data_IF_744700987668
#
_entry.id   IF_744700987668
#
_cell.length_a   1.000
_cell.length_b   1.000
_cell.length_c   1.000
_cell.angle_alpha   90.00
_cell.angle_beta   90.00
_cell.angle_gamma   90.00
#
_symmetry.space_group_name_H-M   'P 1'
#
loop_
_entity.id
_entity.type
_entity.pdbx_description
1 polymer ?
#
# COMPACT_ATOMS: atom_id res chain seq x y z
N UNK A 1 -43.10 -35.69 -7.82
CA UNK A 1 -42.60 -35.51 -6.60
C UNK A 1 -41.50 -35.70 -6.73
N UNK A 2 -40.34 -34.70 -6.37
CA UNK A 2 -38.97 -34.40 -5.51
C UNK A 2 -37.96 -34.57 -6.78
N UNK A 3 -37.51 -33.17 -7.53
CA UNK A 3 -36.56 -31.87 -7.17
C UNK A 3 -35.52 -32.77 -6.50
N UNK A 4 -34.74 -32.61 -7.56
CA UNK A 4 -33.21 -32.85 -6.56
C UNK A 4 -31.97 -31.57 -7.09
N UNK A 5 -32.24 -30.51 -6.79
CA UNK A 5 -31.24 -29.13 -6.64
C UNK A 5 -29.82 -30.19 -6.48
N UNK A 6 -28.82 -29.71 -7.23
CA UNK A 6 -27.17 -29.34 -6.75
C UNK A 6 -27.12 -28.29 -6.79
N UNK A 7 -27.04 -27.69 -5.68
CA UNK A 7 -25.84 -26.00 -5.34
C UNK A 7 -25.82 -26.00 -3.76
N UNK A 8 -24.88 -25.56 -2.86
CA UNK A 8 -23.40 -24.50 -3.75
C UNK A 8 -22.06 -25.14 -3.42
N UNK A 9 -21.29 -24.98 -4.16
CA UNK A 9 -19.97 -23.75 -4.16
C UNK A 9 -19.49 -23.05 -2.94
N UNK A 10 -18.07 -22.56 -3.85
CA UNK A 10 -17.47 -22.43 -2.45
C UNK A 10 -15.84 -23.37 -2.24
N UNK A 11 -15.23 -23.89 -2.77
CA UNK A 11 -14.02 -23.96 -2.65
C UNK A 11 -12.88 -23.21 -2.97
N UNK A 12 -12.53 -22.01 -2.33
CA UNK A 12 -11.32 -21.21 -1.52
C UNK A 12 -10.41 -20.57 -2.38
N UNK A 13 -10.18 -19.60 -3.26
CA UNK A 13 -9.45 -18.89 -3.65
C UNK A 13 -8.35 -18.75 -3.23
N UNK A 14 -7.13 -18.97 -3.74
CA UNK A 14 -5.52 -18.55 -3.45
C UNK A 14 -4.54 -18.71 -4.90
N UNK A 15 -4.51 -17.38 -5.21
CA UNK A 15 -4.27 -17.40 -6.47
C UNK A 15 -3.35 -15.77 -6.39
N UNK A 16 -2.42 -15.53 -5.83
CA UNK A 16 -1.38 -14.32 -5.18
C UNK A 16 -1.75 -13.58 -6.38
N UNK A 17 -2.48 -12.48 -7.41
CA UNK A 17 -2.20 -11.65 -8.03
C UNK A 17 -0.97 -10.89 -7.49
N UNK A 18 0.10 -10.85 -7.33
CA UNK A 18 1.01 -9.79 -6.94
C UNK A 18 0.80 -8.97 -8.58
N UNK A 19 0.09 -8.15 -8.63
CA UNK A 19 0.27 -7.39 -10.06
C UNK A 19 1.47 -6.28 -9.84
N UNK A 20 2.55 -6.09 -9.72
CA UNK A 20 3.40 -5.47 -10.34
C UNK A 20 3.05 -4.53 -11.43
N UNK A 21 2.47 -3.21 -11.88
CA UNK A 21 2.30 -2.96 -12.97
C UNK A 21 2.49 -1.38 -12.15
N UNK A 22 3.48 -0.52 -12.07
CA UNK A 22 3.83 -0.05 -14.00
C UNK A 22 5.43 0.56 -13.41
N UNK A 23 6.43 0.13 -14.23
CA UNK A 23 7.15 0.69 -14.90
C UNK A 23 7.62 2.34 -14.94
N UNK A 24 8.76 3.19 -15.16
CA UNK A 24 8.92 4.45 -15.46
C UNK A 24 8.05 5.44 -14.80
N UNK A 25 8.99 6.24 -14.21
CA UNK A 25 9.23 7.75 -15.21
C UNK A 25 10.39 8.28 -13.54
N UNK A 26 11.65 9.02 -14.00
CA UNK A 26 12.50 10.27 -13.30
C UNK A 26 11.22 11.29 -13.82
N UNK A 27 10.62 11.74 -12.21
CA UNK A 27 9.92 13.09 -12.61
C UNK A 27 9.95 13.84 -11.40
N UNK A 28 10.39 14.97 -11.25
CA UNK A 28 10.29 15.04 -9.63
C UNK A 28 9.45 14.85 -8.82
N UNK A 29 9.05 14.29 -7.82
CA UNK A 29 8.11 13.51 -6.84
C UNK A 29 8.03 14.72 -6.34
N UNK A 30 7.00 15.68 -6.51
CA UNK A 30 6.41 16.77 -5.45
C UNK A 30 6.19 16.48 -4.31
N UNK A 31 6.03 16.56 -3.15
CA UNK A 31 5.60 16.10 -1.93
C UNK A 31 4.63 16.02 -1.10
N UNK A 32 3.65 16.97 -2.18
CA UNK A 32 2.23 16.69 -2.31
C UNK A 32 1.47 15.30 -3.27
N UNK A 33 2.15 14.46 -4.12
CA UNK A 33 2.20 12.91 -4.65
C UNK A 33 2.23 12.11 -3.54
N UNK A 34 0.71 11.24 -3.66
CA UNK A 34 0.63 10.16 -3.13
C UNK A 34 1.55 9.09 -3.08
N UNK A 35 1.92 8.25 -1.91
CA UNK A 35 3.44 7.78 -2.41
C UNK A 35 2.91 6.45 -3.77
N UNK A 36 4.23 5.94 -4.55
CA UNK A 36 4.09 5.39 -5.73
C UNK A 36 3.52 4.01 -5.23
N UNK A 37 3.75 3.36 -4.24
CA UNK A 37 2.54 2.08 -3.94
C UNK A 37 1.89 2.63 -3.14
N UNK A 38 0.40 2.72 -3.45
CA UNK A 38 -0.53 2.71 -2.71
C UNK A 38 -0.88 1.13 -1.51
N UNK A 39 -1.06 1.69 -0.33
CA UNK A 39 -1.12 0.05 0.35
C UNK A 39 -2.41 -0.51 0.35
N UNK A 40 -3.07 -1.59 0.00
CA UNK A 40 -4.03 -2.16 0.08
C UNK A 40 -4.70 -2.09 1.69
N UNK A 41 -6.11 -2.13 1.90
CA UNK A 41 -6.67 -2.66 2.97
C UNK A 41 -6.38 -3.91 4.04
N UNK A 42 -5.57 -4.50 3.10
CA UNK A 42 -4.75 -5.73 3.62
C UNK A 42 -3.54 -5.50 4.57
N UNK A 43 -2.96 -4.77 4.01
CA UNK A 43 -1.28 -3.87 4.09
C UNK A 43 -1.83 -3.34 5.45
N UNK A 44 -0.37 -2.77 6.40
CA UNK A 44 -0.23 -2.30 7.72
C UNK A 44 -0.60 -0.84 7.37
N UNK A 45 -1.54 -0.07 7.21
CA UNK A 45 -1.51 1.08 7.47
C UNK A 45 -1.26 1.68 8.62
N UNK A 46 -1.00 1.24 9.78
CA UNK A 46 -0.67 1.71 10.74
C UNK A 46 -0.22 2.95 10.98
N UNK A 47 1.23 2.94 9.91
CA UNK A 47 2.02 3.68 9.63
C UNK A 47 1.85 5.08 9.33
N UNK A 48 0.52 5.46 8.59
CA UNK A 48 0.32 6.55 7.84
C UNK A 48 -0.42 7.14 8.62
N UNK A 49 -0.59 6.92 10.03
CA UNK A 49 -1.78 7.60 10.63
C UNK A 49 -0.92 8.91 11.54
N UNK A 50 -1.74 10.38 11.31
CA UNK A 50 -1.58 11.25 12.13
C UNK A 50 -1.12 11.35 13.77
N UNK A 51 0.02 10.91 14.40
CA UNK A 51 0.57 10.41 15.35
C UNK A 51 0.69 9.31 15.63
N UNK A 52 1.55 8.69 14.66
CA UNK A 52 2.19 7.25 14.44
C UNK A 52 3.67 8.10 14.45
N UNK A 53 4.70 7.75 15.39
CA UNK A 53 5.83 7.39 15.78
C UNK A 53 6.90 6.42 15.60
N UNK A 54 7.38 6.82 14.56
CA UNK A 54 8.21 5.50 13.54
C UNK A 54 9.58 5.27 14.78
N UNK A 55 9.96 6.02 15.87
CA UNK A 55 10.95 5.61 16.78
C UNK A 55 10.42 4.42 17.55
N UNK A 56 9.16 3.93 17.30
CA UNK A 56 8.97 3.15 18.21
C UNK A 56 8.64 1.36 17.71
N UNK A 57 8.59 1.16 16.18
CA UNK A 57 8.89 0.17 15.36
C UNK A 57 10.45 -0.06 15.40
N UNK A 58 10.31 -1.33 15.18
CA UNK A 58 11.68 -2.01 14.91
C UNK A 58 12.22 -1.58 13.34
N UNK A 59 13.51 -1.58 13.20
CA UNK A 59 14.51 -1.40 12.21
C UNK A 59 13.38 -2.01 10.85
N UNK A 60 13.62 -3.60 11.40
CA UNK A 60 13.12 -4.52 9.71
C UNK A 60 11.52 -4.12 9.83
N UNK A 61 10.86 -3.54 10.43
CA UNK A 61 9.32 -2.87 10.28
C UNK A 61 9.53 -1.82 9.20
N UNK A 62 10.79 -0.51 9.75
CA UNK A 62 11.26 0.26 8.98
C UNK A 62 11.41 0.14 7.24
N UNK A 63 12.03 -1.61 7.02
CA UNK A 63 13.12 -1.39 5.99
C UNK A 63 11.69 -1.97 5.19
N UNK A 64 10.75 -2.69 5.83
CA UNK A 64 9.75 -3.45 5.18
C UNK A 64 8.62 -1.87 3.91
N UNK A 65 8.17 -1.38 5.45
CA UNK A 65 7.45 0.31 4.96
C UNK A 65 8.23 0.79 3.84
N UNK A 66 9.04 1.29 3.70
CA UNK A 66 10.53 2.56 2.92
C UNK A 66 10.57 1.11 1.80
N UNK A 67 11.00 -0.30 1.82
CA UNK A 67 10.38 -1.44 0.27
C UNK A 67 9.18 -0.78 0.10
N UNK A 68 8.56 -0.94 0.99
CA UNK A 68 6.89 -1.13 -0.18
C UNK A 68 6.60 -0.27 -0.62
N UNK A 69 7.45 0.93 -0.22
CA UNK A 69 7.45 2.36 -0.93
C UNK A 69 8.03 2.49 -1.71
N UNK A 70 8.78 1.87 -2.55
CA UNK A 70 9.98 1.84 -3.16
C UNK A 70 10.95 3.02 -2.84
N UNK A 71 11.22 3.40 -1.82
CA UNK A 71 12.09 4.63 -1.15
C UNK A 71 13.56 3.45 -0.78
N UNK A 72 14.25 4.48 -1.20
CA UNK A 72 15.85 3.31 -1.28
C UNK A 72 16.22 4.22 -0.30
N UNK A 73 16.90 2.92 0.67
CA UNK A 73 16.98 2.98 1.75
C UNK A 73 18.31 3.20 2.38
N UNK A 74 19.27 2.24 1.02
CA UNK A 74 20.64 1.55 0.82
C UNK A 74 21.44 2.54 1.62
N UNK A 75 21.85 3.78 2.09
CA UNK A 75 22.47 5.19 2.62
C UNK A 75 22.16 4.83 4.02
N UNK A 76 20.69 4.23 4.51
CA UNK A 76 20.63 4.20 6.16
C UNK A 76 21.46 3.53 6.77
N UNK A 77 21.73 3.55 7.68
CA UNK A 77 22.28 2.79 8.86
C UNK A 77 22.52 2.47 9.84
N UNK A 78 21.53 3.90 10.56
CA UNK A 78 21.35 3.92 11.82
C UNK A 78 19.68 3.74 12.34
N UNK A 79 19.46 3.30 13.23
CA UNK A 79 17.94 3.50 13.46
C UNK A 79 17.20 4.96 12.74
N UNK A 80 17.95 6.00 14.24
CA UNK A 80 17.75 7.51 13.40
C UNK A 80 17.78 7.53 11.89
N UNK A 81 18.92 7.19 11.00
CA UNK A 81 18.62 7.35 9.51
C UNK A 81 17.15 6.77 9.37
N UNK A 82 16.57 5.74 9.49
CA UNK A 82 15.72 5.07 9.00
C UNK A 82 13.97 5.98 9.26
N UNK A 83 14.11 6.23 10.71
CA UNK A 83 13.71 7.69 11.15
C UNK A 83 13.31 8.70 10.27
N UNK A 84 14.14 9.13 10.04
CA UNK A 84 14.59 10.60 9.74
C UNK A 84 14.08 10.38 7.68
N UNK A 85 14.70 9.01 7.35
CA UNK A 85 13.71 8.91 5.86
C UNK A 85 12.87 8.88 5.65
N UNK A 86 11.74 7.89 6.63
CA UNK A 86 10.56 8.32 7.54
C UNK A 86 9.55 9.27 6.95
N UNK A 87 10.38 10.49 8.07
CA UNK A 87 9.59 12.02 7.80
C UNK A 87 10.27 12.52 7.05
N UNK A 88 11.05 12.05 5.90
CA UNK A 88 10.55 13.29 4.71
C UNK A 88 10.26 13.01 3.48
N UNK A 89 10.37 11.44 3.89
CA UNK A 89 9.72 11.11 2.32
C UNK A 89 8.31 10.17 2.65
N UNK A 90 7.75 9.14 3.56
CA UNK A 90 6.67 9.20 3.82
C UNK A 90 5.48 9.92 4.44
N UNK A 91 6.26 10.50 5.56
CA UNK A 91 5.09 11.41 6.37
C UNK A 91 4.30 12.37 5.58
N UNK A 92 5.09 13.31 4.97
CA UNK A 92 4.22 14.33 3.65
C UNK A 92 3.62 14.22 3.21
N UNK A 93 3.93 12.45 2.04
CA UNK A 93 3.22 11.56 1.33
C UNK A 93 1.58 11.06 1.98
N UNK A 94 2.24 10.84 3.50
CA UNK A 94 0.88 9.78 4.25
C UNK A 94 -0.40 10.20 4.39
N UNK A 95 -0.86 11.76 4.07
CA UNK A 95 -1.76 12.68 4.15
C UNK A 95 -2.50 12.00 2.00
N UNK A 96 -1.68 12.56 1.48
CA UNK A 96 -2.21 12.43 0.31
C UNK A 96 -2.44 10.90 -0.22
N UNK A 97 -1.71 9.51 0.10
CA UNK A 97 -2.19 8.28 0.36
C UNK A 97 -3.25 8.44 0.88
N UNK A 98 -3.68 8.50 2.26
CA UNK A 98 -4.70 8.33 2.63
C UNK A 98 -5.86 8.50 2.24
N UNK A 99 -5.98 9.78 1.56
CA UNK A 99 -6.70 10.26 0.61
C UNK A 99 -6.99 9.30 -0.65
N UNK A 100 -5.67 8.92 -1.16
CA UNK A 100 -6.08 8.24 -2.52
C UNK A 100 -6.14 6.97 -1.99
N UNK A 101 -6.24 6.29 -0.65
CA UNK A 101 -6.64 5.06 0.21
C UNK A 101 -8.36 4.72 -0.09
N UNK A 102 -8.62 6.01 0.17
CA UNK A 102 -10.46 6.54 0.95
C UNK A 102 -10.87 6.23 -0.86
N UNK A 103 -10.36 6.86 -1.44
CA UNK A 103 -10.76 6.74 -3.04
C UNK A 103 -10.89 5.41 -3.94
N UNK A 104 -9.61 4.51 -3.45
CA UNK A 104 -9.12 3.23 -3.86
C UNK A 104 -10.72 2.27 -3.35
N UNK A 105 -11.06 2.65 -1.89
CA UNK A 105 -11.89 1.69 -1.42
C UNK A 105 -13.34 1.88 -1.60
N UNK A 106 -13.53 3.40 -2.88
CA UNK A 106 -14.75 3.42 -3.54
C UNK A 106 -14.86 2.61 -4.56
N UNK A 107 -13.54 2.66 -5.44
CA UNK A 107 -13.10 2.20 -7.00
C UNK A 107 -13.43 0.45 -6.55
N UNK A 108 -13.18 0.01 -5.17
CA UNK A 108 -12.90 -1.52 -5.34
C UNK A 108 -13.79 -2.57 -5.36
N UNK A 109 -15.33 -1.44 -5.06
CA UNK A 109 -16.44 -2.10 -5.21
C UNK A 109 -17.30 -2.09 -6.76
N UNK A 110 -16.20 -1.40 -7.65
CA UNK A 110 -16.39 -0.88 -8.93
C UNK A 110 -15.83 -1.11 -10.26
N UNK A 111 -15.11 -2.50 -10.11
CA UNK A 111 -14.85 -2.96 -11.88
C UNK A 111 -16.10 -3.37 -12.23
N UNK A 112 -16.40 -2.69 -12.65
CA UNK A 112 -17.66 -3.14 -14.02
C UNK A 112 -16.80 -2.88 -14.95
N UNK A 113 -15.90 -4.42 -15.75
CA UNK A 113 -16.47 -4.50 -16.90
C UNK A 113 -16.73 -3.51 -18.18
N UNK A 114 -16.29 -2.91 -18.68
CA UNK A 114 -16.37 -2.14 -20.09
C UNK A 114 -15.82 -2.83 -21.26
N UNK A 115 -16.13 -4.09 -21.38
CA UNK A 115 -15.64 -4.95 -22.29
C UNK A 115 -16.33 -4.20 -23.68
N UNK A 116 -15.78 -4.15 -25.00
CA UNK A 116 -16.07 -3.63 -26.06
C UNK A 116 -15.49 -4.57 -26.95
#
# INVERSE_FOLDING_TARGET
>A
MTGTSPEPELSKISSENHETKTENSSGEVALDDPLTNIPTQSDDVSYLQPGFNPAFITIAKLRNILSAHEVPYATAKTKNDFVLLFLTDIKPRAAATLMAMASVKRTDAGIIDMRR
#
